data_IF_493716677591
#
_entry.id   IF_493716677591
#
_cell.length_a   1.000
_cell.length_b   1.000
_cell.length_c   1.000
_cell.angle_alpha   90.00
_cell.angle_beta   90.00
_cell.angle_gamma   90.00
#
_symmetry.space_group_name_H-M   'P 1'
#
loop_
_entity.id
_entity.type
_entity.pdbx_description
1 polymer ?
#
# COMPACT_ATOMS: atom_id res chain seq x y z
N UNK A 1 8.19 7.66 -7.46
CA UNK A 1 7.48 6.35 -6.99
C UNK A 1 5.89 5.79 -7.17
N UNK A 2 4.69 6.33 -6.55
CA UNK A 2 3.54 6.13 -6.91
C UNK A 2 3.02 6.42 -9.16
N UNK A 3 3.84 8.05 -9.16
CA UNK A 3 3.43 7.74 -10.94
C UNK A 3 4.28 6.88 -11.55
N UNK A 4 5.85 6.77 -10.83
CA UNK A 4 6.93 5.99 -11.75
C UNK A 4 6.92 4.60 -11.89
N UNK A 5 6.27 3.99 -10.54
CA UNK A 5 5.66 3.05 -10.51
C UNK A 5 4.68 1.97 -11.30
N UNK A 6 3.66 3.02 -11.47
CA UNK A 6 1.88 2.13 -11.40
C UNK A 6 1.51 3.28 -12.41
N UNK A 7 2.00 4.28 -12.65
CA UNK A 7 1.23 5.04 -13.59
C UNK A 7 0.28 6.07 -12.81
N UNK A 8 0.15 6.32 -11.36
CA UNK A 8 -1.03 6.35 -10.83
C UNK A 8 -0.77 7.87 -10.34
N UNK A 9 -1.54 8.88 -10.66
CA UNK A 9 -1.54 10.44 -10.42
C UNK A 9 -2.04 10.42 -8.75
N UNK A 10 -1.60 11.25 -7.89
CA UNK A 10 -1.94 11.49 -6.64
C UNK A 10 -2.50 12.74 -6.88
N UNK A 11 -3.56 13.15 -6.02
CA UNK A 11 -4.14 14.33 -5.86
C UNK A 11 -3.54 14.77 -3.97
N UNK A 12 -4.29 14.67 -3.41
CA UNK A 12 -4.13 14.95 -1.75
C UNK A 12 -3.60 14.32 -1.46
N UNK A 13 -2.37 13.76 -0.85
CA UNK A 13 -1.67 13.19 -0.11
C UNK A 13 -1.59 14.09 1.62
N UNK A 14 -1.75 13.05 2.41
CA UNK A 14 -1.73 12.77 4.19
C UNK A 14 -1.08 12.17 4.51
N UNK A 15 -0.32 13.01 5.30
CA UNK A 15 0.78 12.33 6.48
C UNK A 15 -0.13 11.29 7.60
N UNK A 16 0.36 10.07 7.65
CA UNK A 16 -0.23 9.14 8.99
C UNK A 16 0.61 9.27 10.13
N UNK A 17 1.96 8.65 9.48
CA UNK A 17 2.57 7.81 10.60
C UNK A 17 4.20 7.69 10.54
N UNK A 18 4.57 7.78 10.82
CA UNK A 18 6.52 7.42 10.47
C UNK A 18 7.01 6.25 11.52
N UNK A 19 8.20 5.23 10.38
CA UNK A 19 9.00 4.43 11.04
C UNK A 19 10.17 3.97 10.83
N UNK A 20 11.26 3.92 11.65
CA UNK A 20 12.71 4.08 11.61
C UNK A 20 13.03 2.02 11.21
N UNK A 21 13.62 2.26 10.06
CA UNK A 21 13.55 0.99 9.47
C UNK A 21 15.16 0.93 9.19
N UNK A 22 16.00 -0.18 9.95
CA UNK A 22 17.31 -0.30 10.07
C UNK A 22 18.28 -0.73 9.17
N UNK A 23 17.52 -0.74 7.80
CA UNK A 23 18.19 -1.80 6.18
C UNK A 23 18.08 -0.90 5.71
N UNK A 24 18.95 0.07 4.27
CA UNK A 24 20.54 0.23 5.78
C UNK A 24 20.04 1.54 6.99
N UNK A 25 19.42 2.16 6.73
CA UNK A 25 19.10 3.04 7.76
C UNK A 25 18.06 4.22 7.19
N UNK A 26 16.65 3.60 6.95
CA UNK A 26 15.82 4.65 6.42
C UNK A 26 15.14 5.06 7.38
N UNK A 27 13.94 6.33 7.48
CA UNK A 27 13.29 6.80 8.03
C UNK A 27 11.79 6.78 6.99
N UNK A 28 11.12 5.36 7.17
CA UNK A 28 9.63 5.41 6.26
C UNK A 28 8.56 6.18 7.13
N UNK A 29 8.08 7.04 6.05
CA UNK A 29 7.16 8.19 6.11
C UNK A 29 6.11 7.63 5.28
N UNK A 30 5.20 7.01 6.05
CA UNK A 30 3.77 6.55 5.59
C UNK A 30 2.43 7.35 5.71
N UNK A 31 1.96 7.55 4.14
CA UNK A 31 1.09 8.73 3.67
C UNK A 31 -0.58 7.94 3.06
N UNK A 32 -1.50 8.55 2.94
CA UNK A 32 -2.54 8.27 2.41
C UNK A 32 -2.59 9.10 0.99
N UNK A 33 -2.72 8.77 -0.22
CA UNK A 33 -2.65 9.26 -1.14
C UNK A 33 -4.26 8.97 -1.94
N UNK A 34 -5.15 10.33 -2.36
CA UNK A 34 -5.60 9.82 -2.98
C UNK A 34 -5.84 10.06 -4.88
N UNK A 35 -6.01 8.86 -5.19
CA UNK A 35 -5.80 9.10 -6.89
C UNK A 35 -6.96 9.60 -7.54
N UNK A 36 -6.12 10.25 -8.90
CA UNK A 36 -6.35 10.77 -9.99
C UNK A 36 -6.62 10.59 -11.25
N UNK A 37 -6.44 9.11 -11.18
CA UNK A 37 -6.39 7.95 -12.67
C UNK A 37 -6.54 6.62 -11.79
N UNK A 38 -7.48 5.80 -12.72
CA UNK A 38 -7.24 4.33 -12.11
C UNK A 38 -6.46 3.54 -13.18
N UNK A 39 -6.20 3.85 -14.40
CA UNK A 39 -5.51 3.11 -15.64
C UNK A 39 -3.71 3.11 -14.83
N UNK A 40 -3.80 1.45 -14.08
CA UNK A 40 -2.66 1.43 -14.12
C UNK A 40 -1.28 1.04 -15.06
N UNK A 41 -0.11 1.75 -15.12
CA UNK A 41 0.84 1.43 -16.19
C UNK A 41 2.18 1.20 -15.32
N UNK A 42 1.96 -0.34 -14.69
CA UNK A 42 3.22 -1.00 -13.77
C UNK A 42 4.56 -0.37 -14.44
N UNK A 43 5.58 -0.75 -13.86
CA UNK A 43 6.91 -0.41 -14.26
C UNK A 43 7.06 -1.80 -13.36
N UNK A 44 7.77 -3.10 -14.70
CA UNK A 44 7.85 -4.22 -14.55
C UNK A 44 9.86 -4.77 -13.92
N UNK A 45 10.48 -3.16 -14.10
CA UNK A 45 11.97 -3.86 -13.51
C UNK A 45 11.45 -3.78 -12.00
N UNK A 46 10.84 -2.75 -11.32
CA UNK A 46 10.79 -2.45 -9.99
C UNK A 46 9.79 -3.55 -9.32
N UNK A 47 8.42 -3.95 -9.83
CA UNK A 47 7.07 -4.38 -9.64
C UNK A 47 7.02 -5.50 -10.27
N UNK A 48 6.99 -6.97 -9.96
CA UNK A 48 6.38 -7.84 -10.02
C UNK A 48 4.74 -7.76 -10.56
N UNK A 49 3.88 -6.88 -9.82
CA UNK A 49 2.61 -6.91 -10.41
C UNK A 49 2.05 -5.69 -9.80
N UNK A 50 1.21 -5.15 -10.23
CA UNK A 50 0.43 -3.89 -9.62
C UNK A 50 -1.01 -4.14 -9.81
N UNK A 51 -2.12 -3.88 -8.55
CA UNK A 51 -3.44 -3.98 -8.96
C UNK A 51 -4.26 -3.25 -7.47
N UNK A 52 -5.69 -2.65 -8.54
CA UNK A 52 -6.32 -2.40 -7.30
C UNK A 52 -7.01 -3.64 -6.96
N UNK A 53 -7.63 -3.68 -5.37
CA UNK A 53 -8.20 -4.34 -4.13
C UNK A 53 -8.92 -3.47 -4.12
N UNK A 54 -10.48 -4.58 -3.92
CA UNK A 54 -11.43 -3.51 -3.00
C UNK A 54 -11.44 -4.26 -1.20
N UNK A 55 -11.76 -3.22 -0.73
CA UNK A 55 -11.64 -3.39 0.75
C UNK A 55 -12.30 -4.08 1.79
N UNK A 56 -13.15 -5.08 1.21
CA UNK A 56 -13.39 -6.10 1.84
C UNK A 56 -12.33 -7.76 1.39
N UNK A 57 -12.04 -7.60 0.01
CA UNK A 57 -10.41 -8.50 -0.18
C UNK A 57 -9.52 -8.28 0.76
N UNK A 58 -9.12 -7.06 0.80
CA UNK A 58 -7.83 -6.61 1.54
C UNK A 58 -8.21 -7.05 3.17
N UNK A 59 -9.70 -6.79 3.75
CA UNK A 59 -9.75 -7.36 5.15
C UNK A 59 -9.50 -8.62 5.19
N UNK A 60 -9.50 -9.58 3.88
CA UNK A 60 -9.35 -10.76 4.24
C UNK A 60 -8.22 -11.26 3.77
N UNK A 61 -7.52 -10.73 3.34
CA UNK A 61 -5.86 -10.53 3.37
C UNK A 61 -5.33 -9.84 4.34
N UNK A 62 -5.45 -9.62 5.21
CA UNK A 62 -5.25 -9.11 6.57
C UNK A 62 -5.37 -10.28 7.48
N UNK A 63 -6.32 -10.92 7.45
CA UNK A 63 -6.90 -12.22 8.25
C UNK A 63 -6.43 -13.16 7.71
N UNK A 64 -5.41 -12.96 6.60
CA UNK A 64 -4.77 -14.04 6.42
C UNK A 64 -6.34 -15.39 5.53
N UNK A 65 -6.97 -15.11 5.16
CA UNK A 65 -8.02 -15.95 4.40
C UNK A 65 -8.89 -15.49 3.28
N UNK A 66 -7.79 -14.91 2.19
CA UNK A 66 -7.82 -14.41 1.12
C UNK A 66 -7.97 -15.84 -0.21
N UNK A 67 -8.48 -15.96 -0.46
CA UNK A 67 -8.99 -17.01 -1.52
C UNK A 67 -7.98 -17.15 -2.36
N UNK A 68 -7.05 -16.78 -3.01
CA UNK A 68 -5.54 -16.71 -3.99
C UNK A 68 -4.52 -16.66 -2.59
N UNK A 69 -5.13 -16.76 -1.35
CA UNK A 69 -3.59 -16.66 -0.83
C UNK A 69 -3.04 -15.65 -0.70
N UNK A 70 -3.06 -14.45 -1.12
CA UNK A 70 -2.58 -12.90 -0.79
C UNK A 70 -2.70 -12.65 0.70
N UNK A 71 -1.64 -11.78 0.68
CA UNK A 71 -1.12 -11.51 2.25
C UNK A 71 -0.67 -10.08 2.02
N UNK A 72 -0.94 -9.30 3.17
CA UNK A 72 -0.63 -8.08 4.21
C UNK A 72 1.04 -7.94 4.76
N UNK A 73 1.62 -7.42 4.53
CA UNK A 73 3.05 -7.56 5.00
C UNK A 73 2.53 -8.13 6.81
N UNK A 74 3.65 -8.02 7.76
CA UNK A 74 3.75 -8.19 8.82
C UNK A 74 2.69 -7.46 10.10
N UNK A 75 2.29 -7.42 10.62
CA UNK A 75 1.85 -6.63 11.68
C UNK A 75 2.75 -5.17 12.32
N UNK A 76 4.36 -5.83 12.41
CA UNK A 76 5.15 -4.63 12.80
C UNK A 76 5.60 -3.86 11.50
N UNK A 77 5.12 -4.13 10.48
CA UNK A 77 5.13 -3.41 9.37
C UNK A 77 4.64 -2.02 8.96
N UNK A 78 5.14 -0.74 8.43
CA UNK A 78 4.33 0.49 8.55
C UNK A 78 3.27 0.39 7.22
N UNK A 79 4.08 -0.91 6.39
CA UNK A 79 2.35 -0.73 5.26
C UNK A 79 1.31 -1.83 5.98
N UNK A 80 1.66 -2.24 6.79
CA UNK A 80 0.68 -3.21 7.50
C UNK A 80 -0.13 -2.42 8.23
N UNK A 81 0.35 -1.07 8.90
CA UNK A 81 -0.64 -0.44 10.05
C UNK A 81 -1.38 0.58 8.70
N UNK A 82 -0.63 1.39 7.65
CA UNK A 82 -1.24 1.57 6.66
C UNK A 82 -2.69 1.38 6.14
N UNK A 83 -2.46 -0.37 6.12
CA UNK A 83 -3.26 -1.05 5.20
C UNK A 83 -4.37 -1.03 6.15
N UNK A 84 -4.09 -0.96 7.16
CA UNK A 84 -4.96 -2.00 8.29
C UNK A 84 -6.24 -0.69 8.26
N UNK A 85 -5.20 0.67 8.59
CA UNK A 85 -6.02 2.21 8.98
C UNK A 85 -6.83 2.15 8.09
N UNK A 86 -6.58 2.09 7.06
CA UNK A 86 -7.17 2.29 5.38
C UNK A 86 -8.24 1.61 5.49
N UNK A 87 -8.68 0.28 5.60
CA UNK A 87 -9.43 -0.74 5.73
C UNK A 87 -10.59 -0.40 7.22
N UNK A 88 -10.16 -0.02 8.01
CA UNK A 88 -10.76 0.42 9.08
C UNK A 88 -11.49 1.88 9.58
N UNK A 89 -10.60 2.67 7.94
CA UNK A 89 -11.70 3.92 8.20
C UNK A 89 -12.92 3.55 7.50
N UNK A 90 -13.94 4.87 7.87
CA UNK A 90 -15.48 4.94 7.17
C UNK A 90 -15.06 5.27 5.45
#
# INVERSE_FOLDING_TARGET
ETLEEAGIRLGRVVYHASQPWPFPYSLMIGCFGEPLNEDIQADLNELEDCRWFFRDEVRTMLERTHADGLITPPKGAIAHHLIRAWVDSE
#
